data_IF_676743092509
#
_entry.id   IF_676743092509
#
_cell.length_a   1.000
_cell.length_b   1.000
_cell.length_c   1.000
_cell.angle_alpha   90.00
_cell.angle_beta   90.00
_cell.angle_gamma   90.00
#
_symmetry.space_group_name_H-M   'P 1'
#
loop_
_entity.id
_entity.type
_entity.pdbx_description
1 polymer ?
#
# COMPACT_ATOMS: atom_id res chain seq x y z
N UNK A 1 14.14 -7.44 -2.05
CA UNK A 1 15.15 -6.25 -1.59
C UNK A 1 16.32 -5.83 -2.19
N UNK A 2 16.80 -6.53 -2.97
CA UNK A 2 18.16 -6.17 -3.59
C UNK A 2 17.82 -4.79 -4.89
N UNK A 3 16.26 -5.30 -5.38
CA UNK A 3 16.28 -4.30 -6.21
C UNK A 3 15.69 -2.81 -5.80
N UNK A 4 15.87 -2.37 -4.69
CA UNK A 4 15.54 -1.22 -3.99
C UNK A 4 17.01 -0.64 -3.03
N UNK A 5 18.11 -1.82 -3.30
CA UNK A 5 19.10 -1.47 -2.19
C UNK A 5 20.24 -0.94 -3.09
N UNK A 6 20.45 0.45 -2.86
CA UNK A 6 21.69 1.11 -3.39
C UNK A 6 21.19 2.03 -4.84
N UNK A 7 19.82 2.02 -5.00
CA UNK A 7 19.73 2.63 -5.76
C UNK A 7 18.46 4.01 -5.27
N UNK A 8 18.52 5.16 -6.09
CA UNK A 8 16.97 5.88 -5.62
C UNK A 8 15.82 5.67 -5.98
N UNK A 9 15.17 5.16 -5.44
CA UNK A 9 13.63 4.32 -5.65
C UNK A 9 12.99 5.60 -4.76
N UNK A 10 11.69 6.01 -5.60
CA UNK A 10 11.46 6.59 -4.52
C UNK A 10 9.79 6.34 -4.24
N UNK A 11 9.52 5.28 -4.96
CA UNK A 11 8.15 4.64 -5.38
C UNK A 11 8.27 2.85 -5.63
N UNK A 12 7.60 1.97 -4.59
CA UNK A 12 8.00 0.73 -4.61
C UNK A 12 6.12 0.00 -5.00
N UNK A 13 5.82 -0.57 -6.20
CA UNK A 13 4.71 -1.41 -6.52
C UNK A 13 4.46 -2.63 -6.39
N UNK A 14 3.85 -3.48 -5.12
CA UNK A 14 4.10 -4.78 -5.05
C UNK A 14 3.05 -5.49 -4.84
N UNK A 15 2.89 -6.35 -5.90
CA UNK A 15 1.88 -7.29 -5.91
C UNK A 15 1.19 -8.05 -4.45
N UNK A 16 -0.02 -7.94 -4.14
CA UNK A 16 -0.26 -8.30 -2.75
C UNK A 16 -0.47 -10.38 -2.70
N UNK A 17 -0.20 -10.67 -3.54
CA UNK A 17 0.61 -12.17 -3.19
C UNK A 17 1.76 -12.90 -4.32
N UNK A 18 2.59 -13.04 -3.34
CA UNK A 18 3.93 -13.11 -4.23
C UNK A 18 3.91 -14.48 -4.15
N UNK A 19 4.71 -15.76 -4.45
CA UNK A 19 5.10 -16.63 -4.53
C UNK A 19 5.16 -17.84 -3.22
N UNK A 20 6.38 -16.76 -2.18
CA UNK A 20 6.59 -17.30 -0.90
C UNK A 20 6.09 -16.63 0.18
N UNK A 21 5.42 -15.25 0.12
CA UNK A 21 5.45 -13.95 0.85
C UNK A 21 4.06 -13.71 0.49
N UNK A 22 3.91 -12.17 1.42
CA UNK A 22 3.17 -11.20 1.11
C UNK A 22 3.07 -9.89 0.56
N UNK A 23 2.48 -9.39 -0.09
CA UNK A 23 2.84 -7.55 0.04
C UNK A 23 2.93 -6.80 0.86
N UNK A 24 1.84 -7.31 2.45
CA UNK A 24 2.01 -6.70 3.57
C UNK A 24 3.18 -7.21 4.13
N UNK A 25 3.79 -8.60 4.04
CA UNK A 25 5.30 -8.45 4.98
C UNK A 25 6.34 -7.89 3.95
N UNK A 26 6.30 -7.65 2.93
CA UNK A 26 7.40 -7.26 2.28
C UNK A 26 6.98 -5.83 2.33
N UNK A 27 5.83 -5.19 2.44
CA UNK A 27 6.08 -3.59 3.07
C UNK A 27 6.37 -3.48 4.43
N UNK A 28 6.46 -4.06 5.29
CA UNK A 28 6.68 -3.99 6.60
C UNK A 28 8.33 -4.11 6.68
N UNK A 29 8.78 -5.18 5.82
CA UNK A 29 10.40 -5.29 5.71
C UNK A 29 11.05 -3.82 5.33
N UNK A 30 10.47 -3.24 3.87
CA UNK A 30 10.94 -2.50 2.81
C UNK A 30 11.01 -1.36 4.24
N UNK A 31 9.37 -0.83 5.22
CA UNK A 31 9.43 0.26 5.57
C UNK A 31 10.20 0.41 7.13
N UNK A 32 10.51 -0.78 7.28
CA UNK A 32 11.51 -0.90 8.20
C UNK A 32 13.09 -0.37 7.85
N UNK A 33 13.78 -0.94 7.01
CA UNK A 33 15.04 -0.58 6.63
C UNK A 33 14.37 1.25 5.44
N UNK A 34 13.52 1.10 5.06
CA UNK A 34 13.54 2.35 4.03
C UNK A 34 12.31 3.36 4.53
N UNK A 35 12.66 4.08 5.99
CA UNK A 35 10.87 4.73 6.14
C UNK A 35 10.80 5.83 5.53
N UNK A 36 11.65 6.59 4.47
CA UNK A 36 10.96 7.33 3.26
C UNK A 36 10.18 6.62 2.31
N UNK A 37 10.34 5.66 2.14
CA UNK A 37 9.80 4.53 0.28
C UNK A 37 8.43 4.96 0.59
N UNK A 38 7.94 4.94 -0.64
CA UNK A 38 6.18 5.29 -0.47
C UNK A 38 6.10 3.80 -1.31
N UNK A 39 5.01 3.45 -0.90
CA UNK A 39 4.55 1.73 -1.44
C UNK A 39 3.38 1.71 -1.41
N UNK A 40 2.71 1.18 -2.65
CA UNK A 40 1.36 0.88 -3.39
C UNK A 40 1.13 -0.58 -3.71
N UNK A 41 0.36 -0.95 -3.40
CA UNK A 41 -0.19 -2.61 -3.57
C UNK A 41 -0.77 -2.49 -4.61
N UNK A 42 -1.26 -3.47 -5.60
CA UNK A 42 -1.62 -3.98 -6.78
C UNK A 42 -2.17 -5.61 -5.81
N UNK A 43 -3.39 -5.74 -5.99
CA UNK A 43 -4.30 -6.62 -5.99
C UNK A 43 -5.65 -7.81 -6.07
N UNK A 44 -5.73 -8.47 -6.43
CA UNK A 44 -7.32 -9.07 -7.11
C UNK A 44 -8.25 -9.31 -6.13
N UNK A 45 -7.21 -9.31 -5.02
CA UNK A 45 -8.58 -9.35 -4.11
C UNK A 45 -9.41 -7.44 -3.27
N UNK A 46 -9.91 -7.77 -2.91
CA UNK A 46 -10.72 -6.39 -2.49
C UNK A 46 -11.28 -6.49 -0.71
N UNK A 47 -10.82 -7.67 -0.13
CA UNK A 47 -11.26 -8.20 0.99
C UNK A 47 -10.79 -7.29 2.22
N UNK A 48 -11.50 -7.21 3.29
CA UNK A 48 -11.16 -6.12 3.96
C UNK A 48 -9.57 -6.30 5.16
N UNK A 49 -9.19 -7.71 5.04
CA UNK A 49 -8.20 -8.32 5.84
C UNK A 49 -6.94 -7.74 5.17
N UNK A 50 -6.81 -7.50 3.65
CA UNK A 50 -6.25 -7.76 3.23
C UNK A 50 -5.52 -5.91 2.76
N UNK A 51 -6.56 -5.29 2.59
CA UNK A 51 -6.24 -4.13 2.30
C UNK A 51 -5.96 -2.88 4.06
N UNK A 52 -6.66 -3.72 4.92
CA UNK A 52 -6.23 -3.29 6.11
C UNK A 52 -4.67 -3.86 6.72
N UNK A 53 -4.29 -4.68 6.49
CA UNK A 53 -3.28 -4.96 6.37
C UNK A 53 -2.15 -4.52 6.08
N UNK A 54 -2.29 -4.10 4.57
CA UNK A 54 -1.14 -3.67 3.81
C UNK A 54 -1.50 -1.95 4.53
N UNK A 55 -2.24 -1.07 4.62
CA UNK A 55 -2.06 -0.09 5.34
C UNK A 55 -1.48 0.38 6.59
N UNK A 56 -1.26 -1.41 7.75
CA UNK A 56 -1.05 -1.14 9.01
C UNK A 56 0.48 -0.97 8.61
N UNK A 57 0.54 -2.08 7.91
CA UNK A 57 1.98 -2.26 7.18
C UNK A 57 2.45 -0.83 6.61
N UNK A 58 2.09 -0.07 6.36
CA UNK A 58 2.93 0.80 6.24
C UNK A 58 2.19 1.26 4.73
N UNK A 59 2.03 0.91 3.80
CA UNK A 59 1.59 1.08 2.12
C UNK A 59 0.62 2.61 2.36
N UNK A 60 1.12 3.40 1.14
CA UNK A 60 0.13 4.32 0.89
C UNK A 60 -0.80 4.24 -0.09
N UNK A 61 -0.69 3.17 -0.80
CA UNK A 61 -1.86 2.94 -2.16
C UNK A 61 -2.26 1.60 -1.99
N UNK A 62 -3.35 1.34 -2.26
CA UNK A 62 -3.92 0.36 -2.68
C UNK A 62 -4.72 0.01 -3.72
N UNK A 63 -4.49 -0.49 -5.06
CA UNK A 63 -5.29 -0.65 -6.28
C UNK A 63 -5.78 -2.00 -6.74
N UNK A 64 -7.32 -2.47 -6.83
CA UNK A 64 -7.22 -3.45 -6.86
C UNK A 64 -6.84 -3.56 -8.79
N UNK A 65 -6.64 -5.10 -9.13
CA UNK A 65 -5.97 -5.11 -10.40
C UNK A 65 -7.02 -5.13 -11.69
N UNK A 66 -7.67 -4.83 -11.17
CA UNK A 66 -9.71 -5.02 -12.38
C UNK A 66 -9.26 -3.20 -12.38
N UNK A 67 -8.82 -2.45 -11.80
CA UNK A 67 -8.91 -1.07 -12.09
C UNK A 67 -7.55 -0.20 -12.01
N UNK A 68 -6.22 -1.52 -12.40
CA UNK A 68 -5.11 -1.11 -12.70
C UNK A 68 -5.05 -0.19 -13.87
N UNK A 69 -5.74 -0.23 -15.44
CA UNK A 69 -5.26 0.78 -16.27
C UNK A 69 -5.75 2.08 -16.06
N UNK A 70 -6.60 2.18 -15.11
CA UNK A 70 -7.18 3.36 -14.92
C UNK A 70 -6.86 4.39 -13.87
N UNK A 71 -6.55 3.20 -12.57
CA UNK A 71 -6.16 3.86 -11.46
C UNK A 71 -4.92 3.99 -11.09
N UNK A 72 -3.65 3.39 -12.18
CA UNK A 72 -1.99 3.03 -11.73
C UNK A 72 -1.80 4.31 -11.62
N UNK A 73 -1.78 5.74 -12.73
CA UNK A 73 -0.73 6.45 -12.66
C UNK A 73 -1.49 7.97 -11.87
N UNK A 74 -2.57 7.25 -11.85
CA UNK A 74 -3.45 8.27 -10.53
C UNK A 74 -2.47 8.49 -8.88
N UNK A 75 -3.27 7.14 -8.61
CA UNK A 75 -2.12 6.48 -7.60
C UNK A 75 -1.04 6.95 -7.38
N UNK A 76 0.22 6.08 -8.44
CA UNK A 76 1.53 6.99 -8.30
C UNK A 76 1.61 8.36 -7.82
N UNK A 77 0.87 9.31 -8.79
CA UNK A 77 1.64 10.81 -8.32
C UNK A 77 0.40 10.70 -7.42
N UNK A 78 -0.34 10.19 -6.13
CA UNK A 78 -1.05 10.70 -5.17
C UNK A 78 0.16 10.58 -4.01
N UNK A 79 0.59 8.95 -3.94
CA UNK A 79 1.56 8.18 -3.09
C UNK A 79 2.76 9.03 -3.15
N UNK A 80 3.56 9.51 -4.32
CA UNK A 80 4.47 10.35 -4.41
C UNK A 80 4.31 11.81 -3.64
N UNK A 81 2.86 12.21 -3.57
CA UNK A 81 2.73 13.28 -2.78
C UNK A 81 2.85 13.09 -1.53
N UNK A 82 3.04 11.82 -0.78
CA UNK A 82 2.53 11.61 0.54
C UNK A 82 1.51 11.44 1.06
N UNK A 83 0.19 11.74 0.02
CA UNK A 83 -1.23 11.25 0.08
C UNK A 83 -1.41 9.63 -0.12
N UNK A 84 -2.57 9.38 0.58
CA UNK A 84 -3.38 8.12 0.40
C UNK A 84 -4.17 7.82 -0.60
N UNK A 85 -3.78 6.91 -1.60
CA UNK A 85 -4.96 6.69 -2.30
C UNK A 85 -5.21 4.97 -1.89
N UNK A 86 -6.50 5.34 -2.48
CA UNK A 86 -7.29 3.80 -2.89
C UNK A 86 -8.05 3.89 -4.31
N UNK A 87 -7.93 2.65 -4.92
CA UNK A 87 -8.48 2.60 -5.56
C UNK A 87 -10.49 2.60 -6.03
N UNK A 88 -11.10 3.53 -6.66
CA UNK A 88 -12.88 3.67 -6.82
C UNK A 88 -13.59 2.52 -6.55
N UNK A 89 -13.24 1.26 -6.63
CA UNK A 89 -14.33 0.20 -6.18
C UNK A 89 -13.95 -0.19 -4.69
N UNK A 90 -12.59 -0.07 -4.34
CA UNK A 90 -12.47 -0.29 -2.23
C UNK A 90 -12.57 1.44 -1.97
N UNK A 91 -13.28 2.54 -2.09
CA UNK A 91 -13.49 3.78 -2.21
C UNK A 91 -15.08 3.48 -1.95
N UNK A 92 -15.89 2.82 -3.11
CA UNK A 92 -17.09 2.17 -2.87
C UNK A 92 -17.62 1.38 -1.83
N UNK A 93 -16.64 0.48 -1.53
CA UNK A 93 -16.69 -0.61 -0.16
C UNK A 93 -16.38 -0.17 1.10
N UNK A 94 -14.68 0.68 0.71
CA UNK A 94 -14.98 1.20 2.21
C UNK A 94 -14.89 2.57 2.61
N UNK A 95 -15.72 3.18 3.94
CA UNK A 95 -15.68 4.53 3.34
C UNK A 95 -14.09 5.27 3.86
N UNK A 96 -13.94 6.44 3.61
CA UNK A 96 -12.60 6.98 4.02
C UNK A 96 -12.51 7.23 5.43
N UNK A 97 -13.30 7.25 6.48
CA UNK A 97 -13.09 7.09 7.85
C UNK A 97 -12.66 5.83 8.09
N UNK A 98 -13.22 4.71 7.40
CA UNK A 98 -12.53 3.34 7.98
C UNK A 98 -11.34 3.04 7.83
N UNK A 99 -10.50 3.59 6.76
CA UNK A 99 -9.15 3.75 6.47
C UNK A 99 -8.46 4.90 6.93
N UNK A 100 -8.94 5.41 7.48
CA UNK A 100 -8.35 6.35 8.42
C UNK A 100 -8.28 5.96 9.87
N UNK A 101 -9.31 4.91 10.22
CA UNK A 101 -8.80 4.38 11.39
C UNK A 101 -8.05 3.43 11.63
N UNK A 102 -8.00 3.18 10.06
CA UNK A 102 -6.77 1.40 10.38
C UNK A 102 -5.30 2.29 10.51
N UNK A 103 -5.34 3.24 9.89
CA UNK A 103 -4.05 3.85 9.31
C UNK A 103 -3.85 4.20 11.18
N UNK A 104 -4.77 5.12 11.86
CA UNK A 104 -4.11 5.56 13.19
C UNK A 104 -3.72 4.57 13.93
N UNK A 105 -4.91 3.21 14.06
CA UNK A 105 -4.35 2.02 14.68
C UNK A 105 -3.25 1.57 14.98
N UNK A 106 -2.44 1.50 13.68
CA UNK A 106 -0.95 1.18 13.10
C UNK A 106 -0.07 2.23 14.29
N UNK A 107 -0.16 3.36 14.09
CA UNK A 107 0.75 4.08 14.15
C UNK A 107 0.46 4.50 16.03
N UNK A 108 -0.39 4.08 16.41
CA UNK A 108 -0.66 4.13 18.23
C UNK A 108 0.32 2.91 18.89
N UNK A 109 0.83 1.75 17.77
CA UNK A 109 1.30 0.64 18.46
C UNK A 109 2.71 1.11 18.14
N UNK A 110 3.31 2.12 17.87
CA UNK A 110 4.97 2.22 17.82
C UNK A 110 5.04 2.86 19.42
N UNK A 111 4.22 2.81 20.07
CA UNK A 111 5.11 3.41 21.83
C UNK A 111 4.86 1.88 22.69
#
# INVERSE_FOLDING_TARGET
LEAVSGQPVDLVIIDMLLKNTTGVQVTEELRSQYPSLHILILSMSDDQHHVKGAFQAGARGYITKDEVSEAIIVGIRQVLKGRLYISEKLARKFSKQIIQGWIVQAGTEDK
#
